data_IF_889374589115
#
_entry.id   IF_889374589115
#
_cell.length_a   1.000
_cell.length_b   1.000
_cell.length_c   1.000
_cell.angle_alpha   90.00
_cell.angle_beta   90.00
_cell.angle_gamma   90.00
#
_symmetry.space_group_name_H-M   'P 1'
#
loop_
_entity.id
_entity.type
_entity.pdbx_description
1 polymer ?
#
# COMPACT_ATOMS: atom_id res chain seq x y z
N UNK A 1 21.27 27.76 -18.81
CA UNK A 1 21.08 26.47 -19.10
C UNK A 1 20.36 25.69 -18.51
N UNK A 2 20.41 25.57 -17.01
CA UNK A 2 20.16 24.95 -16.11
C UNK A 2 18.51 25.19 -15.56
N UNK A 3 18.36 26.41 -15.24
CA UNK A 3 16.91 26.89 -14.79
C UNK A 3 15.87 26.71 -15.79
N UNK A 4 16.17 26.87 -16.88
CA UNK A 4 15.49 26.25 -17.81
C UNK A 4 14.51 25.22 -17.93
N UNK A 5 16.01 24.25 -18.12
CA UNK A 5 15.96 22.87 -17.92
C UNK A 5 14.70 22.45 -16.57
N UNK A 6 15.22 22.95 -15.48
CA UNK A 6 14.63 23.01 -14.34
C UNK A 6 13.22 23.16 -14.05
N UNK A 7 13.21 24.22 -15.17
CA UNK A 7 12.01 24.76 -15.62
C UNK A 7 10.72 23.90 -16.35
N UNK A 8 11.23 23.67 -17.16
CA UNK A 8 10.73 22.47 -17.90
C UNK A 8 10.59 21.10 -18.32
N UNK A 9 11.31 20.74 -16.55
CA UNK A 9 11.08 19.38 -15.91
C UNK A 9 9.67 19.76 -15.02
N UNK A 10 9.99 20.77 -14.41
CA UNK A 10 9.08 21.27 -13.64
C UNK A 10 7.76 21.44 -14.16
N UNK A 11 7.27 21.90 -15.07
CA UNK A 11 5.99 21.74 -16.08
C UNK A 11 5.92 20.82 -16.87
N UNK A 12 6.46 19.72 -16.63
CA UNK A 12 6.43 18.34 -17.36
C UNK A 12 6.18 17.03 -16.17
N UNK A 13 6.11 17.37 -14.56
CA UNK A 13 5.69 16.94 -13.80
C UNK A 13 4.32 17.24 -13.03
N UNK A 14 3.57 18.81 -13.52
CA UNK A 14 2.49 19.21 -13.32
C UNK A 14 1.71 18.80 -14.03
N UNK A 15 2.17 18.35 -15.38
CA UNK A 15 0.90 17.48 -16.67
C UNK A 15 0.74 16.45 -16.43
N UNK A 16 0.80 15.56 -15.21
CA UNK A 16 0.67 14.01 -14.84
C UNK A 16 -0.04 13.89 -13.38
N UNK A 17 -0.64 15.27 -12.88
CA UNK A 17 -1.37 15.25 -11.72
C UNK A 17 -2.65 14.52 -12.11
N UNK A 18 -3.23 13.28 -12.92
CA UNK A 18 -4.05 12.45 -12.58
C UNK A 18 -4.32 11.78 -11.61
N UNK A 19 -5.36 11.91 -10.43
CA UNK A 19 -5.56 11.06 -9.27
C UNK A 19 -5.82 9.42 -9.73
N UNK A 20 -4.55 8.91 -9.85
CA UNK A 20 -5.03 7.62 -9.76
C UNK A 20 -5.23 6.69 -8.66
N UNK A 21 -6.13 5.79 -9.25
CA UNK A 21 -6.81 5.20 -8.21
C UNK A 21 -5.70 3.44 -8.16
N UNK A 22 -5.56 3.40 -6.92
CA UNK A 22 -4.52 2.92 -6.22
C UNK A 22 -4.42 1.44 -6.73
N UNK A 23 -5.53 1.02 -7.07
CA UNK A 23 -6.39 -0.24 -7.66
C UNK A 23 -7.59 -0.09 -8.32
N UNK A 24 -8.19 -0.94 -8.91
CA UNK A 24 -9.19 -1.17 -9.60
C UNK A 24 -9.74 -2.50 -8.91
N UNK A 25 -9.62 -3.14 -7.82
CA UNK A 25 -10.10 -4.32 -7.77
C UNK A 25 -11.41 -4.30 -7.09
N UNK A 26 -12.47 -4.83 -7.50
CA UNK A 26 -13.94 -5.18 -6.72
C UNK A 26 -13.60 -5.63 -5.28
N UNK A 27 -12.68 -6.59 -5.00
CA UNK A 27 -12.55 -6.72 -4.01
C UNK A 27 -12.24 -5.47 -2.30
N UNK A 28 -11.52 -4.71 -3.17
CA UNK A 28 -11.14 -3.25 -2.59
C UNK A 28 -12.35 -2.26 -1.66
N UNK A 29 -13.60 -3.16 -1.85
CA UNK A 29 -14.80 -2.46 -1.29
C UNK A 29 -14.86 -2.94 0.00
N UNK A 30 -13.95 -4.20 0.71
CA UNK A 30 -14.09 -4.46 2.02
C UNK A 30 -13.37 -3.68 2.81
N UNK A 31 -13.41 -3.57 4.22
CA UNK A 31 -12.35 -2.86 4.93
C UNK A 31 -11.60 -1.76 4.49
N UNK A 32 -10.20 -1.56 4.43
CA UNK A 32 -9.50 -0.60 3.93
C UNK A 32 -8.80 -0.71 2.56
N UNK A 33 -9.65 -1.90 2.11
CA UNK A 33 -9.21 -2.07 0.62
C UNK A 33 -7.75 -3.13 0.45
N UNK A 34 -7.47 -3.33 -0.26
CA UNK A 34 -6.77 -4.36 -0.80
C UNK A 34 -4.91 -3.75 -0.34
N UNK A 35 -4.24 -4.79 0.27
CA UNK A 35 -2.95 -4.93 0.65
C UNK A 35 -1.68 -4.33 0.07
N UNK A 36 -1.29 -3.62 -0.26
CA UNK A 36 -0.20 -3.49 -1.02
C UNK A 36 0.85 -4.58 -0.41
N UNK A 37 1.76 -5.26 -1.90
CA UNK A 37 2.88 -6.26 -1.58
C UNK A 37 4.38 -5.31 -0.58
N UNK A 38 4.44 -5.48 0.05
CA UNK A 38 5.44 -5.13 1.04
C UNK A 38 6.84 -5.60 0.35
N UNK A 39 7.53 -4.81 -0.45
CA UNK A 39 8.69 -5.32 -1.25
C UNK A 39 9.38 -4.78 -2.34
N UNK A 40 10.33 -4.63 -2.80
CA UNK A 40 10.91 -4.36 -3.96
C UNK A 40 10.45 -4.86 -5.36
N UNK A 41 10.35 -4.48 -6.30
CA UNK A 41 10.57 -5.59 -7.56
C UNK A 41 11.37 -6.73 -7.37
N UNK A 42 12.68 -6.80 -7.17
CA UNK A 42 13.11 -7.78 -6.94
C UNK A 42 13.09 -8.89 -5.93
N UNK A 43 12.00 -9.09 -4.53
CA UNK A 43 11.39 -9.35 -3.83
C UNK A 43 9.99 -10.06 -4.67
N UNK A 44 9.47 -9.37 -5.25
CA UNK A 44 8.48 -9.72 -6.13
C UNK A 44 8.65 -11.03 -7.39
N UNK A 45 9.79 -10.38 -7.94
CA UNK A 45 9.96 -11.57 -8.60
C UNK A 45 10.46 -12.82 -8.42
N UNK A 46 10.92 -12.77 -7.07
CA UNK A 46 11.58 -13.96 -6.17
C UNK A 46 10.40 -14.67 -5.98
N UNK A 47 9.10 -14.37 -5.80
CA UNK A 47 7.51 -14.90 -5.37
C UNK A 47 7.47 -14.43 -3.86
N UNK A 48 8.20 -12.89 -3.27
CA UNK A 48 7.98 -12.38 -2.31
C UNK A 48 8.71 -12.78 -1.24
N UNK A 49 9.91 -13.61 -1.32
CA UNK A 49 11.00 -14.00 -0.49
C UNK A 49 11.37 -13.05 0.85
N UNK A 50 11.16 -12.81 1.66
CA UNK A 50 11.95 -12.06 2.57
C UNK A 50 12.84 -12.20 2.67
N UNK A 51 13.51 -13.75 3.19
CA UNK A 51 14.66 -14.26 4.16
C UNK A 51 15.95 -13.57 3.17
N UNK A 52 16.39 -13.21 2.12
CA UNK A 52 17.19 -12.90 0.89
C UNK A 52 17.15 -11.62 1.28
N UNK A 53 18.73 -11.27 1.86
CA UNK A 53 18.91 -9.47 2.17
C UNK A 53 20.50 -9.61 0.96
N UNK A 54 21.07 -9.02 0.45
CA UNK A 54 22.41 -8.53 0.14
C UNK A 54 22.56 -7.08 0.56
N UNK A 55 24.12 -6.47 -0.08
CA UNK A 55 24.85 -6.02 0.30
C UNK A 55 24.52 -4.32 -0.77
N UNK A 56 23.31 -4.54 -1.41
CA UNK A 56 22.82 -3.40 -2.53
C UNK A 56 21.58 -3.33 -2.40
N UNK A 57 20.22 -3.96 -2.29
CA UNK A 57 19.53 -4.56 -2.17
C UNK A 57 18.85 -3.85 -0.92
N UNK A 58 17.78 -2.78 -1.20
CA UNK A 58 16.81 -3.13 0.13
C UNK A 58 15.62 -3.98 0.43
N UNK A 59 15.77 -4.33 1.52
CA UNK A 59 14.16 -5.42 2.08
C UNK A 59 13.62 -4.55 2.63
N UNK A 60 12.37 -4.31 2.60
CA UNK A 60 11.30 -4.42 3.33
C UNK A 60 10.27 -4.62 3.94
N UNK A 61 10.48 -6.11 3.53
CA UNK A 61 9.64 -7.37 4.66
C UNK A 61 10.22 -7.58 5.98
N UNK A 62 12.09 -7.37 6.12
CA UNK A 62 12.80 -7.52 7.21
C UNK A 62 14.13 -6.44 7.40
N UNK A 63 13.48 -5.76 8.36
CA UNK A 63 14.51 -4.61 8.73
C UNK A 63 16.28 -4.94 8.85
N UNK A 64 16.36 -6.36 9.63
CA UNK A 64 17.58 -6.83 10.06
C UNK A 64 18.46 -6.67 8.10
N UNK A 65 17.95 -6.94 7.87
CA UNK A 65 18.66 -6.89 6.28
C UNK A 65 19.26 -5.67 5.90
N UNK A 66 18.69 -4.17 6.42
CA UNK A 66 19.58 -3.19 6.10
C UNK A 66 20.61 -2.99 6.79
N UNK A 67 21.10 -3.67 7.49
CA UNK A 67 22.58 -3.83 8.10
C UNK A 67 23.57 -4.70 7.29
N UNK A 68 22.81 -5.22 6.56
CA UNK A 68 23.91 -6.11 5.14
C UNK A 68 24.25 -5.09 4.03
N UNK A 69 23.83 -3.96 4.11
CA UNK A 69 23.84 -3.03 3.14
C UNK A 69 25.60 -2.30 3.20
N UNK A 70 26.31 -2.10 1.97
CA UNK A 70 27.52 -1.80 1.63
C UNK A 70 27.04 -0.48 0.90
N UNK A 71 26.57 -0.22 0.02
CA UNK A 71 26.37 0.94 -0.20
C UNK A 71 25.32 1.44 -0.05
N UNK A 72 25.45 3.04 -0.56
CA UNK A 72 24.26 3.98 -0.19
C UNK A 72 23.27 3.46 -1.20
N UNK A 73 22.20 2.86 -1.27
CA UNK A 73 21.62 2.70 -1.97
C UNK A 73 19.95 3.45 -2.13
N UNK A 74 19.74 4.46 -3.43
CA UNK A 74 18.44 5.10 -3.31
C UNK A 74 17.39 4.16 -4.33
N UNK A 75 16.15 4.02 -4.00
CA UNK A 75 15.48 3.08 -4.83
C UNK A 75 14.08 3.72 -4.86
N UNK A 76 13.30 2.85 -6.01
CA UNK A 76 12.08 3.76 -6.66
C UNK A 76 11.54 2.60 -7.62
N UNK A 77 10.01 2.48 -7.44
CA UNK A 77 9.64 1.53 -8.05
C UNK A 77 7.96 1.85 -8.38
N UNK A 78 7.78 1.27 -9.49
CA UNK A 78 6.16 1.77 -10.05
C UNK A 78 5.92 0.69 -10.66
N UNK A 79 4.51 0.20 -10.63
CA UNK A 79 3.56 -0.62 -11.39
C UNK A 79 2.73 -0.23 -12.17
N UNK A 80 2.74 -1.15 -13.10
CA UNK A 80 1.12 -1.04 -14.08
C UNK A 80 0.25 -2.21 -14.19
N UNK A 81 -0.82 -2.37 -14.36
CA UNK A 81 -1.74 -3.09 -13.63
C UNK A 81 -2.34 -3.26 -14.88
N UNK A 82 -2.89 -3.99 -15.96
CA UNK A 82 -4.10 -4.42 -16.33
C UNK A 82 -4.50 -5.87 -15.99
N UNK A 83 -5.83 -5.35 -15.56
CA UNK A 83 -6.73 -6.33 -14.77
C UNK A 83 -7.74 -6.58 -15.74
N UNK A 84 -8.47 -7.66 -16.29
CA UNK A 84 -9.35 -8.45 -16.51
C UNK A 84 -10.56 -8.67 -15.65
N UNK A 85 -11.56 -8.31 -15.16
CA UNK A 85 -12.73 -8.84 -14.77
C UNK A 85 -13.94 -9.50 -15.83
N UNK A 86 -13.80 -10.69 -15.34
CA UNK A 86 -14.81 -11.54 -15.69
C UNK A 86 -16.05 -12.04 -14.58
N UNK A 87 -17.12 -12.02 -15.40
CA UNK A 87 -18.48 -12.45 -14.60
C UNK A 87 -18.78 -13.68 -15.52
N UNK A 88 -20.26 -14.21 -15.62
CA UNK A 88 -20.75 -15.41 -16.57
C UNK A 88 -21.11 -14.08 -17.56
N UNK A 89 -21.90 -13.26 -17.44
CA UNK A 89 -22.30 -12.34 -18.35
C UNK A 89 -21.49 -11.37 -19.19
N UNK A 90 -20.21 -10.41 -18.71
CA UNK A 90 -19.50 -9.50 -18.87
C UNK A 90 -17.97 -9.58 -18.38
N UNK A 91 -17.33 -9.20 -19.22
CA UNK A 91 -16.11 -8.73 -19.07
C UNK A 91 -15.47 -7.54 -19.15
N UNK A 92 -14.79 -7.07 -18.15
CA UNK A 92 -14.59 -5.74 -18.18
C UNK A 92 -12.98 -5.40 -17.81
N UNK A 93 -12.03 -4.01 -18.40
CA UNK A 93 -10.87 -4.08 -18.45
C UNK A 93 -10.40 -2.88 -17.53
N UNK A 94 -9.68 -3.60 -16.57
CA UNK A 94 -9.25 -1.97 -15.92
C UNK A 94 -8.02 -1.70 -15.71
N UNK A 95 -7.33 -0.62 -15.74
CA UNK A 95 -5.87 0.19 -15.59
C UNK A 95 -5.39 0.55 -14.21
N UNK A 96 -4.75 0.04 -13.55
CA UNK A 96 -4.30 0.89 -12.08
C UNK A 96 -2.34 1.11 -12.65
N UNK A 97 -2.37 2.44 -12.55
CA UNK A 97 -0.82 2.83 -11.98
C UNK A 97 -0.30 3.31 -11.06
N UNK A 98 1.04 2.76 -9.90
CA UNK A 98 1.13 3.01 -9.05
C UNK A 98 2.62 3.38 -8.79
N UNK A 99 3.17 4.34 -7.79
CA UNK A 99 4.91 4.30 -7.29
C UNK A 99 4.03 3.23 -6.01
N UNK A 100 4.79 2.04 -5.97
CA UNK A 100 5.30 1.15 -5.23
C UNK A 100 6.08 1.84 -3.94
N UNK A 101 7.41 2.19 -4.33
CA UNK A 101 8.25 2.68 -3.27
C UNK A 101 8.96 3.35 -3.45
N UNK A 102 9.54 4.45 -2.28
CA UNK A 102 11.28 5.43 -2.61
C UNK A 102 11.30 5.58 -1.46
N UNK A 103 12.58 4.59 -1.57
CA UNK A 103 13.42 4.60 -0.23
C UNK A 103 15.07 5.10 -0.59
N UNK A 104 15.60 5.21 0.98
CA UNK A 104 16.79 5.36 0.70
C UNK A 104 17.60 4.78 1.91
N UNK A 105 18.29 4.13 1.43
CA UNK A 105 19.57 2.94 2.54
C UNK A 105 20.62 3.52 2.34
N UNK A 106 21.45 3.66 3.83
CA UNK A 106 22.55 4.04 4.13
C UNK A 106 23.31 3.31 4.81
N UNK A 107 24.44 2.22 4.68
CA UNK A 107 25.33 1.68 5.51
C UNK A 107 25.80 2.50 5.77
N UNK A 108 26.15 2.17 7.37
CA UNK A 108 26.89 3.10 8.81
C UNK A 108 27.95 2.10 9.44
N UNK A 109 28.64 1.14 9.29
CA UNK A 109 29.96 0.21 9.22
C UNK A 109 29.11 -1.33 9.67
N UNK A 110 28.82 -1.52 10.98
CA UNK A 110 28.01 -2.21 12.05
C UNK A 110 26.81 -1.81 12.19
N UNK A 111 26.06 -0.70 11.57
CA UNK A 111 24.87 -0.18 11.62
C UNK A 111 24.41 -0.24 10.33
N UNK A 112 22.76 -0.10 9.93
CA UNK A 112 22.27 0.32 8.83
C UNK A 112 20.81 0.95 9.19
N UNK A 113 20.88 2.10 8.23
CA UNK A 113 19.75 2.72 8.49
C UNK A 113 18.50 3.23 6.81
N UNK A 114 17.24 2.85 7.27
CA UNK A 114 16.77 3.59 5.47
C UNK A 114 15.54 3.96 6.69
N UNK A 115 15.02 4.67 4.96
CA UNK A 115 13.78 5.17 5.38
C UNK A 115 13.26 5.48 4.03
N UNK A 116 12.07 5.67 3.84
CA UNK A 116 11.00 5.90 3.02
C UNK A 116 9.53 6.18 2.98
N UNK A 117 9.11 5.77 1.91
CA UNK A 117 7.81 5.69 1.98
C UNK A 117 7.46 4.54 0.77
N UNK A 118 6.20 4.08 1.04
CA UNK A 118 5.44 3.31 1.02
C UNK A 118 3.81 3.37 0.69
N UNK A 119 3.13 2.42 -0.27
CA UNK A 119 2.07 2.37 -0.41
C UNK A 119 1.40 1.29 0.99
N UNK A 120 0.55 1.69 1.76
CA UNK A 120 -0.15 0.70 2.49
C UNK A 120 -1.03 -0.75 2.04
N UNK A 121 -1.80 0.26 1.75
CA UNK A 121 -3.45 -0.16 1.14
C UNK A 121 -4.00 0.36 0.38
N UNK A 122 -4.57 0.02 -1.02
CA UNK A 122 -5.28 1.03 -1.84
C UNK A 122 -6.99 0.43 -1.82
N UNK A 123 -7.85 1.30 -2.20
CA UNK A 123 -9.15 1.08 -2.44
C UNK A 123 -9.78 1.83 -3.69
N UNK A 124 -10.07 1.03 -4.61
CA UNK A 124 -10.32 1.85 -5.97
C UNK A 124 -11.60 0.62 -6.93
N UNK A 125 -12.84 1.05 -6.45
CA UNK A 125 -14.24 0.26 -6.89
C UNK A 125 -14.70 1.16 -7.61
N UNK A 126 -15.69 1.19 -8.38
CA UNK A 126 -16.86 1.00 -9.15
C UNK A 126 -17.64 -0.21 -9.17
N UNK A 127 -18.82 -0.02 -8.73
CA UNK A 127 -19.94 -1.57 -8.72
C UNK A 127 -21.29 -1.04 -8.63
N UNK A 128 -21.76 -1.70 -9.75
CA UNK A 128 -23.18 -1.12 -10.02
C UNK A 128 -24.13 -2.50 -9.75
N UNK A 129 -25.52 -1.96 -9.24
CA UNK A 129 -26.39 -3.70 -9.13
C UNK A 129 -27.36 -2.43 -9.44
N UNK A 130 -28.07 -3.70 -10.40
CA UNK A 130 -29.29 -2.91 -10.77
C UNK A 130 -30.60 -4.20 -10.49
N UNK A 131 -31.20 -3.76 -10.09
CA UNK A 131 -33.13 -4.40 -9.43
C UNK A 131 -34.21 -3.47 -10.53
N UNK A 132 -35.51 -4.46 -10.65
CA UNK A 132 -36.12 -4.27 -10.97
C UNK A 132 -36.65 -2.62 -11.71
N UNK A 133 -36.75 -1.73 -10.18
CA UNK A 133 -36.98 -0.74 -9.77
C UNK A 133 -35.87 0.77 -9.54
N UNK A 134 -34.60 -0.36 -9.05
CA UNK A 134 -33.21 0.46 -8.52
C UNK A 134 -32.18 0.10 -9.01
N UNK A 135 -31.56 1.19 -9.31
CA UNK A 135 -29.88 1.28 -9.34
C UNK A 135 -29.45 1.26 -8.14
N UNK A 136 -28.38 0.69 -8.18
CA UNK A 136 -27.38 1.15 -6.58
C UNK A 136 -26.15 1.18 -7.15
N UNK A 137 -25.45 2.04 -7.22
CA UNK A 137 -23.93 2.51 -7.37
C UNK A 137 -23.03 2.55 -6.00
N UNK A 138 -22.07 1.83 -6.28
CA UNK A 138 -20.99 1.73 -4.96
C UNK A 138 -19.73 2.37 -5.55
N UNK A 139 -18.85 3.68 -4.91
CA UNK A 139 -17.42 4.07 -5.45
C UNK A 139 -16.87 4.06 -4.15
N UNK A 140 -15.28 3.70 -4.50
CA UNK A 140 -14.66 3.62 -3.41
C UNK A 140 -13.37 4.28 -4.24
N UNK A 141 -12.56 5.25 -3.18
CA UNK A 141 -11.48 5.27 -3.46
C UNK A 141 -10.68 5.70 -2.34
N UNK A 142 -9.14 6.35 -2.33
CA UNK A 142 -8.64 6.16 -1.34
C UNK A 142 -7.39 4.95 -0.54
N UNK A 143 -6.84 5.04 0.19
CA UNK A 143 -6.45 3.95 0.59
C UNK A 143 -5.10 4.69 1.35
N UNK A 144 -4.11 3.98 2.35
CA UNK A 144 -3.09 4.29 3.34
C UNK A 144 -1.74 4.08 2.63
N UNK A 145 -0.92 4.88 3.19
CA UNK A 145 0.54 5.50 3.03
C UNK A 145 0.96 4.92 4.19
N UNK A 146 2.07 4.84 4.27
CA UNK A 146 3.11 4.42 5.45
C UNK A 146 4.70 4.79 4.53
N UNK A 147 5.05 5.95 5.97
CA UNK A 147 6.70 6.45 6.09
C UNK A 147 6.82 5.78 6.80
N UNK A 148 7.90 5.34 6.73
CA UNK A 148 9.67 4.18 7.32
C UNK A 148 10.33 4.69 7.82
N UNK A 149 10.85 4.19 9.08
CA UNK A 149 12.47 4.36 9.35
C UNK A 149 12.75 3.26 9.92
N UNK A 150 13.74 2.46 9.38
CA UNK A 150 14.28 1.27 10.10
C UNK A 150 15.76 1.59 10.18
N UNK A 151 16.01 0.51 11.49
CA UNK A 151 17.48 0.74 11.92
C UNK A 151 17.62 -0.60 12.01
N UNK A 152 18.59 -1.65 11.72
CA UNK A 152 19.67 -2.19 11.92
C UNK A 152 20.89 -2.35 11.88
N UNK A 153 21.51 -3.52 13.44
CA UNK A 153 22.42 -3.86 13.61
C UNK A 153 23.04 -5.47 13.24
N UNK A 154 24.60 -5.38 13.11
CA UNK A 154 25.31 -6.76 13.00
C UNK A 154 25.96 -6.97 14.51
N UNK A 155 25.68 -7.70 14.85
CA UNK A 155 25.99 -7.89 16.66
C UNK A 155 27.10 -8.79 15.72
N UNK A 156 26.84 -10.01 15.36
CA UNK A 156 28.13 -10.58 14.52
C UNK A 156 28.49 -10.74 12.84
N UNK A 157 29.00 -10.95 12.37
CA UNK A 157 29.13 -11.57 11.01
C UNK A 157 27.94 -12.10 10.37
N UNK A 158 27.72 -12.92 11.06
CA UNK A 158 26.52 -13.99 11.10
C UNK A 158 24.95 -13.90 11.35
N UNK A 159 25.08 -12.44 11.88
CA UNK A 159 23.71 -12.35 12.83
C UNK A 159 23.49 -10.60 13.21
N UNK A 160 22.24 -10.46 12.40
CA UNK A 160 21.67 -9.06 12.02
C UNK A 160 20.27 -9.12 12.81
N UNK A 161 20.12 -8.03 13.84
CA UNK A 161 18.36 -7.80 13.97
C UNK A 161 18.38 -6.27 13.75
N UNK A 162 17.37 -5.98 13.74
CA UNK A 162 16.79 -4.65 12.94
C UNK A 162 14.98 -4.18 13.67
N UNK A 163 14.83 -2.88 13.58
CA UNK A 163 13.81 -1.92 13.87
C UNK A 163 13.23 -1.66 12.32
N UNK A 164 11.93 -1.40 12.13
CA UNK A 164 11.39 -0.52 11.74
C UNK A 164 10.18 -0.07 12.16
N UNK A 165 9.95 1.20 12.25
CA UNK A 165 9.08 2.31 13.17
C UNK A 165 7.98 2.81 11.71
N UNK A 166 7.13 2.78 11.44
CA UNK A 166 6.03 2.89 10.85
C UNK A 166 4.90 3.88 10.90
N UNK A 167 4.77 4.77 10.41
CA UNK A 167 3.86 5.96 10.49
C UNK A 167 2.31 6.19 9.48
N UNK A 168 1.55 5.06 9.71
CA UNK A 168 0.60 5.01 8.55
C UNK A 168 -0.17 6.22 8.61
N UNK A 169 -1.03 6.79 7.31
CA UNK A 169 -1.82 7.34 7.19
C UNK A 169 -2.38 7.57 5.78
N UNK A 170 -3.58 8.29 5.96
CA UNK A 170 -4.76 7.95 4.64
C UNK A 170 -5.95 8.06 4.73
N UNK A 171 -7.05 8.58 3.67
CA UNK A 171 -8.04 8.37 3.62
C UNK A 171 -8.87 7.35 2.82
N UNK A 172 -10.10 7.13 3.36
CA UNK A 172 -10.63 6.24 2.40
C UNK A 172 -12.21 6.64 1.92
N UNK A 173 -12.55 7.13 0.84
CA UNK A 173 -13.85 8.24 0.61
C UNK A 173 -14.79 6.58 0.19
N UNK A 174 -16.02 6.53 0.76
CA UNK A 174 -17.16 5.71 -0.06
C UNK A 174 -17.91 6.62 -0.65
N UNK A 175 -18.49 6.48 -1.99
CA UNK A 175 -19.88 7.18 -1.89
C UNK A 175 -20.72 5.98 -2.93
N UNK A 176 -22.60 5.84 -1.73
CA UNK A 176 -23.17 5.28 -2.59
C UNK A 176 -24.62 6.04 -2.98
N UNK A 177 -24.80 5.80 -3.92
CA UNK A 177 -25.71 6.73 -4.80
C UNK A 177 -26.74 5.31 -4.87
N UNK A 178 -28.00 5.63 -4.52
CA UNK A 178 -29.38 4.75 -4.56
C UNK A 178 -30.54 5.71 -5.77
N UNK A 179 -30.62 5.16 -7.05
CA UNK A 179 -31.84 5.74 -7.64
C UNK A 179 -32.72 4.58 -8.13
N UNK A 180 -34.23 5.51 -7.30
CA UNK A 180 -35.42 4.27 -7.70
C UNK A 180 -35.78 5.33 -8.58
N UNK A 181 -36.67 4.39 -9.57
CA UNK A 181 -36.96 4.73 -11.46
C UNK A 181 -38.72 5.52 -10.71
N UNK A 182 -39.04 5.14 -9.78
CA UNK A 182 -40.56 5.72 -9.41
C UNK A 182 -40.60 6.78 -8.77
N UNK A 183 -39.19 7.28 -8.27
CA UNK A 183 -39.03 8.54 -7.35
C UNK A 183 -38.28 9.79 -8.19
N UNK A 184 -38.54 10.81 -7.93
CA UNK A 184 -37.76 11.72 -8.92
C UNK A 184 -36.52 12.22 -7.78
N UNK A 185 -36.09 11.73 -6.97
CA UNK A 185 -34.99 11.95 -5.98
C UNK A 185 -34.93 10.57 -5.67
N UNK A 186 -33.09 10.72 -5.99
CA UNK A 186 -32.23 9.54 -5.27
C UNK A 186 -31.59 10.25 -4.28
N UNK A 187 -30.92 8.90 -3.62
CA UNK A 187 -29.88 8.98 -2.26
C UNK A 187 -28.62 9.44 -2.25
N UNK A 188 -27.88 9.75 -2.19
CA UNK A 188 -26.48 9.99 -2.18
C UNK A 188 -25.71 9.80 -0.25
N UNK A 189 -25.17 9.13 -0.23
CA UNK A 189 -24.68 9.02 1.13
C UNK A 189 -23.18 8.26 0.74
N UNK A 190 -22.08 9.51 1.12
CA UNK A 190 -20.70 9.89 1.26
C UNK A 190 -20.03 9.34 2.72
N UNK A 191 -19.27 8.71 2.81
CA UNK A 191 -18.72 8.17 4.38
C UNK A 191 -17.15 8.51 3.93
N UNK A 192 -16.65 9.73 4.63
CA UNK A 192 -14.70 9.40 4.82
C UNK A 192 -14.60 9.27 5.78
N UNK A 193 -13.46 8.41 6.12
CA UNK A 193 -12.59 8.20 7.00
C UNK A 193 -11.26 7.99 6.80
N UNK A 194 -10.74 9.50 8.19
CA UNK A 194 -9.01 9.08 7.74
C UNK A 194 -8.37 8.56 8.79
N UNK A 195 -7.48 7.66 8.28
CA UNK A 195 -7.25 6.98 9.22
C UNK A 195 -5.65 7.78 9.48
N UNK A 196 -5.44 7.06 10.58
CA UNK A 196 -3.85 7.73 11.15
C UNK A 196 -3.40 6.59 12.36
N UNK A 197 -2.12 6.04 11.83
CA UNK A 197 -1.51 5.17 13.16
C UNK A 197 0.12 4.54 13.11
N UNK A 198 0.80 4.08 14.22
CA UNK A 198 1.81 3.67 14.22
C UNK A 198 2.26 2.22 14.41
N UNK A 199 2.74 1.34 13.75
CA UNK A 199 3.31 0.04 13.81
C UNK A 199 4.65 0.09 13.86
N UNK A 200 5.29 -0.87 14.80
CA UNK A 200 6.56 -1.46 14.69
C UNK A 200 6.86 -3.10 13.96
N UNK A 201 7.58 -3.02 13.06
CA UNK A 201 8.33 -4.21 13.20
C UNK A 201 9.66 -4.87 13.36
N UNK A 202 10.03 -6.20 14.24
CA UNK A 202 11.21 -6.72 14.48
C UNK A 202 11.85 -7.43 13.73
N UNK A 203 13.11 -7.23 12.99
CA UNK A 203 13.14 -8.73 12.17
C UNK A 203 14.92 -8.86 12.94
N UNK A 204 15.00 -10.70 12.47
CA UNK A 204 16.23 -10.88 12.66
C UNK A 204 16.64 -12.03 11.56
N UNK A 205 18.04 -11.83 11.05
CA UNK A 205 18.45 -12.69 10.00
C UNK A 205 19.93 -13.30 10.86
N UNK A 206 19.82 -14.54 10.30
CA UNK A 206 21.05 -15.58 11.05
C UNK A 206 21.85 -16.39 9.44
N UNK A 207 22.79 -15.60 9.59
CA UNK A 207 23.47 -16.64 7.94
C UNK A 207 24.48 -17.59 8.69
N UNK A 208 24.69 -18.48 8.53
CA UNK A 208 25.89 -19.91 8.56
C UNK A 208 26.27 -20.61 6.99
N UNK A 209 27.18 -20.84 7.20
CA UNK A 209 28.35 -21.50 6.30
C UNK A 209 27.88 -22.75 6.92
N UNK A 210 27.41 -23.73 6.12
CA UNK A 210 27.43 -25.25 6.41
C UNK A 210 28.65 -26.29 5.89
N UNK A 211 28.61 -25.66 4.98
CA UNK A 211 30.08 -25.86 4.24
C UNK A 211 30.43 -24.84 3.37
N UNK A 212 31.70 -25.57 2.78
CA UNK A 212 32.42 -24.86 1.62
C UNK A 212 31.82 -24.00 0.83
N UNK A 213 30.42 -24.99 -0.12
CA UNK A 213 29.59 -24.77 -1.18
C UNK A 213 28.47 -24.36 -0.69
N UNK A 214 27.93 -24.33 0.44
CA UNK A 214 26.17 -23.94 1.19
C UNK A 214 26.39 -23.19 2.33
N UNK A 215 25.71 -22.12 1.86
CA UNK A 215 25.42 -21.02 3.10
C UNK A 215 23.80 -21.90 3.75
N UNK A 216 23.22 -21.12 4.57
CA UNK A 216 22.26 -21.20 5.45
C UNK A 216 21.80 -19.80 5.50
N UNK A 217 20.52 -19.04 5.36
CA UNK A 217 19.77 -18.09 5.82
C UNK A 217 18.78 -18.67 6.69
N UNK A 218 18.74 -18.07 7.79
CA UNK A 218 17.35 -18.55 8.65
C UNK A 218 17.01 -16.44 9.24
N UNK A 219 15.89 -16.49 8.47
CA UNK A 219 14.76 -15.15 9.14
C UNK A 219 14.15 -14.96 9.82
N UNK A 220 13.24 -14.16 10.80
CA UNK A 220 12.13 -14.39 11.63
C UNK A 220 12.14 -12.49 11.25
N UNK A 221 10.63 -12.15 11.42
CA UNK A 221 9.90 -10.66 11.68
C UNK A 221 8.69 -10.76 12.53
N UNK A 222 8.99 -10.04 13.17
CA UNK A 222 7.53 -9.77 14.36
C UNK A 222 6.73 -8.63 14.13
N UNK A 223 5.61 -8.14 13.63
CA UNK A 223 4.61 -7.45 13.80
C UNK A 223 3.74 -7.54 15.27
N UNK A 224 3.74 -6.48 16.18
CA UNK A 224 2.75 -6.66 17.53
C UNK A 224 1.56 -6.11 16.43
N UNK A 225 0.54 -6.11 17.63
CA UNK A 225 -0.78 -5.86 16.93
C UNK A 225 -0.75 -4.35 17.05
N UNK A 226 -1.54 -3.60 16.98
CA UNK A 226 -1.69 -2.31 17.12
C UNK A 226 -3.21 -1.39 16.47
N UNK A 227 -3.51 -0.89 16.79
CA UNK A 227 -4.51 -0.19 17.10
C UNK A 227 -4.67 1.36 16.15
N UNK A 228 -5.04 1.70 15.33
CA UNK A 228 -5.10 2.57 13.98
C UNK A 228 -6.50 3.40 13.92
N UNK A 229 -6.56 4.85 14.64
CA UNK A 229 -7.31 5.83 14.65
C UNK A 229 -8.11 6.00 13.34
N UNK A 230 -9.21 6.02 13.54
CA UNK A 230 -10.24 6.42 12.28
C UNK A 230 -11.19 7.57 12.66
N UNK A 231 -10.85 8.62 12.08
CA UNK A 231 -11.76 9.18 12.35
C UNK A 231 -12.99 9.56 10.81
N UNK A 232 -14.59 9.91 11.40
CA UNK A 232 -15.04 9.27 10.29
C UNK A 232 -15.94 10.43 9.99
N UNK A 233 -16.67 10.81 9.17
CA UNK A 233 -17.51 11.68 8.47
C UNK A 233 -18.95 11.01 7.81
N UNK A 234 -20.02 11.06 7.72
CA UNK A 234 -20.71 10.47 7.10
C UNK A 234 -21.75 12.09 6.70
N UNK A 235 -22.01 11.92 5.32
CA UNK A 235 -23.03 13.13 4.24
C UNK A 235 -24.30 12.38 3.64
N UNK A 236 -25.38 12.52 3.87
CA UNK A 236 -26.29 12.33 3.42
C UNK A 236 -26.79 13.14 2.91
N UNK A 237 -26.76 12.69 1.55
CA UNK A 237 -28.01 13.68 0.40
C UNK A 237 -29.28 13.26 -0.05
N UNK A 238 -30.28 13.81 -0.47
CA UNK A 238 -31.03 13.97 -1.79
C UNK A 238 -30.74 14.79 -2.87
N UNK A 239 -30.16 13.74 -4.02
CA UNK A 239 -30.25 14.58 -5.16
C UNK A 239 -31.38 13.98 -6.28
N UNK A 240 -30.65 14.95 -7.28
CA UNK A 240 -31.85 14.50 -8.34
C UNK A 240 -30.62 14.79 -9.49
N UNK A 241 -31.32 13.42 -10.43
CA UNK A 241 -29.89 13.21 -11.89
C UNK A 241 -30.94 13.89 -12.89
N UNK A 242 -30.59 14.66 -13.62
CA UNK A 242 -30.40 15.32 -14.78
C UNK A 242 -30.56 14.28 -16.05
N UNK A 243 -31.33 14.25 -17.21
CA UNK A 243 -31.22 13.58 -18.04
C UNK A 243 -29.99 13.09 -18.39
N UNK A 244 -28.68 14.11 -18.61
CA UNK A 244 -27.16 13.97 -18.71
C UNK A 244 -26.88 12.88 -17.80
N UNK A 245 -27.42 12.50 -16.85
CA UNK A 245 -26.98 11.78 -15.65
C UNK A 245 -25.88 12.71 -14.95
N UNK A 246 -25.99 14.07 -14.59
CA UNK A 246 -25.56 14.93 -14.10
C UNK A 246 -25.82 14.63 -12.75
N UNK A 247 -25.58 14.53 -11.50
CA UNK A 247 -26.01 14.28 -9.94
C UNK A 247 -26.36 15.62 -9.49
N UNK A 248 -27.11 16.27 -8.95
CA UNK A 248 -27.15 17.65 -8.30
C UNK A 248 -27.62 17.17 -6.75
N UNK A 249 -27.04 17.76 -6.23
CA UNK A 249 -27.73 17.84 -4.13
C UNK A 249 -28.80 18.79 -4.60
N UNK A 250 -29.87 17.89 -3.57
CA UNK A 250 -31.07 19.10 -3.14
C UNK A 250 -31.02 19.55 -1.80
N UNK A 251 -30.93 18.79 -0.94
CA UNK A 251 -30.28 18.78 0.52
C UNK A 251 -29.19 17.81 0.92
N UNK A 252 -28.53 18.49 1.64
CA UNK A 252 -27.51 17.38 2.71
C UNK A 252 -27.67 17.82 4.10
N UNK A 253 -27.24 16.81 4.71
CA UNK A 253 -27.45 16.65 6.14
C UNK A 253 -25.97 15.84 6.45
N UNK A 254 -25.26 16.94 7.25
CA UNK A 254 -23.88 15.82 7.84
C UNK A 254 -24.24 15.25 9.29
N UNK A 255 -24.40 13.66 9.11
CA UNK A 255 -24.19 13.09 10.04
C UNK A 255 -23.05 13.31 11.22
N UNK A 256 -22.66 13.33 12.49
CA UNK A 256 -21.38 13.01 12.73
C UNK A 256 -21.41 11.66 12.72
N UNK A 257 -19.77 11.29 13.19
CA UNK A 257 -19.72 9.76 13.37
C UNK A 257 -19.04 9.75 14.72
N UNK A 258 -18.91 8.98 15.48
CA UNK A 258 -17.73 8.47 16.44
C UNK A 258 -16.44 8.35 16.44
N UNK A 259 -15.32 8.62 16.36
CA UNK A 259 -13.85 8.35 16.10
C UNK A 259 -13.89 6.52 16.46
N UNK A 260 -13.23 5.86 15.36
CA UNK A 260 -13.48 4.41 15.65
C UNK A 260 -12.24 3.42 15.90
N UNK A 261 -11.78 2.59 16.12
CA UNK A 261 -10.28 2.09 16.17
C UNK A 261 -10.45 0.50 14.97
N UNK A 262 -9.54 0.56 14.21
CA UNK A 262 -9.01 -0.66 13.49
C UNK A 262 -7.96 -1.26 13.65
N UNK A 263 -7.96 -2.61 14.49
CA UNK A 263 -7.22 -3.47 15.08
C UNK A 263 -6.68 -4.13 14.30
N UNK A 264 -4.90 -3.84 13.78
CA UNK A 264 -4.18 -4.94 13.04
C UNK A 264 -3.62 -5.91 13.61
N UNK A 265 -3.53 -7.43 13.31
CA UNK A 265 -3.54 -8.40 14.55
C UNK A 265 -1.82 -8.43 14.43
N UNK A 266 -1.09 -9.19 15.64
CA UNK A 266 0.07 -9.29 15.41
C UNK A 266 0.50 -10.40 13.76
N UNK A 267 1.91 -10.27 13.87
CA UNK A 267 2.04 -11.18 12.48
C UNK A 267 3.79 -11.53 12.85
N UNK A 268 3.34 -12.83 12.94
CA UNK A 268 4.73 -13.78 12.72
C UNK A 268 5.14 -13.82 11.42
N UNK A 269 6.43 -14.16 10.66
CA UNK A 269 6.86 -14.55 9.89
C UNK A 269 8.01 -14.91 9.85
N UNK A 270 8.31 -16.17 10.00
CA UNK A 270 9.61 -17.03 9.38
C UNK A 270 9.86 -17.42 8.10
N UNK A 271 11.48 -17.53 8.14
CA UNK A 271 11.95 -18.43 6.67
C UNK A 271 13.66 -19.02 7.20
N UNK A 272 13.71 -19.73 6.24
CA UNK A 272 14.69 -20.22 5.80
C UNK A 272 15.19 -20.77 4.31
N UNK A 273 16.49 -21.15 4.46
CA UNK A 273 16.80 -21.23 2.66
C UNK A 273 18.47 -21.01 2.95
N UNK A 274 18.81 -22.26 1.67
CA UNK A 274 20.07 -22.98 1.65
C UNK A 274 20.30 -22.36 -0.18
N UNK A 275 21.63 -21.77 0.19
CA UNK A 275 21.66 -21.11 -0.93
C UNK A 275 23.38 -21.81 -1.19
N UNK A 276 24.21 -21.48 -2.63
CA UNK A 276 25.26 -21.56 -2.74
C UNK A 276 25.92 -20.58 -2.99
N UNK A 277 27.32 -19.74 -2.79
CA UNK A 277 28.03 -18.50 -2.57
C UNK A 277 27.86 -18.26 -4.62
N UNK A 278 27.53 -17.13 -4.76
CA UNK A 278 27.75 -17.11 -6.35
C UNK A 278 27.00 -17.99 -7.50
N UNK A 279 26.22 -18.91 -7.02
CA UNK A 279 25.92 -19.84 -8.02
C UNK A 279 24.21 -19.71 -7.96
N UNK A 280 23.51 -20.16 -6.83
CA UNK A 280 22.13 -19.65 -6.63
C UNK A 280 21.79 -19.48 -4.99
N UNK A 281 20.50 -19.41 -4.94
CA UNK A 281 19.56 -19.39 -3.33
C UNK A 281 18.53 -19.92 -3.51
#
# INVERSE_FOLDING_TARGET
MLKKFIFAVMLFITGFSIAQNGTTSPYSFFGIGEQKFKGTAENRAMGGLSIYSDSIHLNFQNPAGVAKLKLVNYTIGGSYKYVGQITDTETQYATSTNLDYLALGIPLGKFGASFGVLPFTAVGYKLELESETIISQYTGEGGLNKVFLALAYNFTPNFSFGIDANYNFGNVDRKTIILDEELDLGTREVTKSNLLGFNFNFGAIYDAKLNDYLNLTAAVTYSPATDFTTQNSKTLSSISVSETGAVTPVDFRVIPLDDSEITFPSQLTFGAGIGSPKRWF
#
